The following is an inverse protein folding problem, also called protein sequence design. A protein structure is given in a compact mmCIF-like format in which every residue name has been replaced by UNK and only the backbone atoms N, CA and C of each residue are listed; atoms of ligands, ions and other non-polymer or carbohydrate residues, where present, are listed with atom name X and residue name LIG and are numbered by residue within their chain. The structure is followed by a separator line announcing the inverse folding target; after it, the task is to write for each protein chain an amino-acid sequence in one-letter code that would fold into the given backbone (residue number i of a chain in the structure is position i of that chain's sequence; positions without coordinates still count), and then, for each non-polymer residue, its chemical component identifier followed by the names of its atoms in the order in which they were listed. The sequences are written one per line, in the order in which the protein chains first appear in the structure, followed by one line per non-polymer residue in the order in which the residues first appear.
data_IF_142457894246
#
_entry.id   IF_142457894246
#
_cell.length_a   1.000
_cell.length_b   1.000
_cell.length_c   1.000
_cell.angle_alpha   90.00
_cell.angle_beta   90.00
_cell.angle_gamma   90.00
#
_symmetry.space_group_name_H-M   'P 1'
#
loop_
_entity.id
_entity.type
_entity.pdbx_description
1 polymer ?
#
# COMPACT_ATOMS: atom_id res chain seq x y z
N UNK A 1 1.93 0.66 -18.15
CA UNK A 1 1.07 1.23 -16.78
C UNK A 1 0.53 0.46 -16.42
N UNK A 2 -0.06 0.81 -15.02
CA UNK A 2 -0.59 -0.48 -13.72
C UNK A 2 -1.65 0.03 -13.28
N UNK A 3 -2.38 -0.58 -12.60
CA UNK A 3 -4.13 -0.28 -11.90
C UNK A 3 -3.21 1.02 -10.55
N UNK A 4 -3.98 1.81 -10.50
CA UNK A 4 -3.82 2.35 -9.15
C UNK A 4 -4.69 2.49 -8.43
N UNK A 5 -4.82 2.87 -6.85
CA UNK A 5 -6.12 2.94 -6.29
C UNK A 5 -5.79 3.94 -5.23
N UNK A 6 -6.95 4.41 -4.54
CA UNK A 6 -7.07 5.44 -3.33
C UNK A 6 -6.97 5.12 -2.32
N UNK A 7 -5.92 5.69 -1.24
CA UNK A 7 -5.91 5.09 0.05
C UNK A 7 -5.56 5.66 0.89
N UNK A 8 -6.65 5.93 2.09
CA UNK A 8 -6.66 6.74 2.93
C UNK A 8 -5.78 6.12 4.16
N UNK A 9 -4.60 6.80 4.93
CA UNK A 9 -3.54 5.93 5.58
C UNK A 9 -3.84 6.60 6.99
N UNK A 10 -4.23 5.80 7.88
CA UNK A 10 -4.06 6.83 9.10
C UNK A 10 -3.36 5.92 10.55
N UNK A 11 -2.46 6.69 10.40
CA UNK A 11 -1.29 6.12 11.67
C UNK A 11 -1.22 6.16 12.80
N UNK A 12 -1.17 4.66 13.72
CA UNK A 12 -0.98 4.80 14.81
C UNK A 12 -0.30 6.52 15.49
N UNK A 13 0.14 6.94 14.93
CA UNK A 13 0.83 8.51 15.53
C UNK A 13 -0.43 9.10 16.02
N UNK A 14 -1.21 9.45 14.99
CA UNK A 14 -2.62 9.80 14.84
C UNK A 14 -2.59 10.80 13.40
N UNK A 15 -1.63 10.87 12.69
CA UNK A 15 -1.62 11.75 11.72
C UNK A 15 -1.92 10.72 10.47
N UNK A 16 -2.91 11.09 9.30
CA UNK A 16 -3.38 10.73 8.46
C UNK A 16 -2.92 11.67 7.15
N UNK A 17 -3.00 10.59 5.83
CA UNK A 17 -3.00 11.74 5.06
C UNK A 17 -3.68 10.32 3.65
N UNK A 18 -4.04 10.83 2.53
CA UNK A 18 -4.55 9.95 1.24
C UNK A 18 -3.25 9.65 0.19
N UNK A 19 -3.53 8.71 -0.50
CA UNK A 19 -2.32 8.71 -1.16
C UNK A 19 -2.21 7.57 -2.57
N UNK A 20 -2.31 7.93 -3.53
CA UNK A 20 -2.32 6.98 -4.52
C UNK A 20 -1.29 5.67 -4.48
N UNK A 21 -2.07 4.56 -4.83
CA UNK A 21 -1.04 3.05 -4.53
C UNK A 21 -1.08 2.75 -5.58
N UNK A 22 0.51 1.91 -6.48
CA UNK A 22 0.19 0.77 -7.58
C UNK A 22 0.28 -0.69 -6.86
N UNK A 23 -0.60 -1.17 -7.49
CA UNK A 23 -1.32 -2.47 -7.12
C UNK A 23 -0.19 -3.37 -7.78
N UNK A 24 0.38 -3.71 -6.90
CA UNK A 24 1.93 -4.43 -7.38
C UNK A 24 1.98 -6.15 -7.16
N UNK A 25 1.29 -7.15 -7.49
CA UNK A 25 0.93 -8.51 -7.32
C UNK A 25 2.60 -8.98 -7.37
N UNK A 26 3.45 -8.39 -8.01
CA UNK A 26 4.86 -9.17 -7.87
C UNK A 26 5.68 -8.69 -6.39
N UNK A 27 5.37 -7.75 -6.01
CA UNK A 27 5.69 -7.42 -4.38
C UNK A 27 4.97 -8.23 -3.41
N UNK A 28 5.71 -9.21 -3.02
CA UNK A 28 5.20 -10.14 -1.77
C UNK A 28 5.55 -10.11 -0.31
N UNK A 29 4.36 -10.00 0.38
CA UNK A 29 4.79 -9.96 1.38
C UNK A 29 4.11 -10.84 2.71
N UNK A 30 4.13 -11.04 3.78
CA UNK A 30 3.79 -12.28 4.42
C UNK A 30 2.85 -11.75 5.10
N UNK A 31 2.45 -10.56 5.43
CA UNK A 31 1.38 -9.66 6.10
C UNK A 31 1.04 -8.21 5.07
N UNK A 32 -0.23 -8.41 5.11
CA UNK A 32 -0.87 -7.09 4.22
C UNK A 32 0.05 -5.99 4.88
N UNK A 33 0.80 -5.03 3.92
CA UNK A 33 1.80 -4.53 3.35
C UNK A 33 1.68 -3.24 2.70
N UNK A 34 1.73 -1.85 2.52
CA UNK A 34 2.34 -0.75 2.01
C UNK A 34 3.85 -0.29 1.76
N UNK A 35 3.96 0.15 0.56
CA UNK A 35 5.27 0.37 0.54
C UNK A 35 5.74 1.95 0.52
N UNK A 36 6.32 2.36 1.04
CA UNK A 36 5.86 4.30 1.11
C UNK A 36 7.11 4.58 1.05
N UNK A 37 7.67 5.74 0.36
CA UNK A 37 8.70 6.67 0.31
C UNK A 37 9.04 7.39 1.83
N UNK A 38 9.94 7.89 2.04
CA UNK A 38 10.91 8.00 3.40
C UNK A 38 9.77 9.41 3.37
N UNK A 39 9.30 10.32 2.30
CA UNK A 39 8.49 11.40 2.54
C UNK A 39 6.88 11.32 2.99
N UNK A 40 6.36 10.02 2.93
CA UNK A 40 5.34 9.78 3.15
C UNK A 40 5.66 9.17 4.29
N UNK A 41 6.29 8.61 5.36
CA UNK A 41 6.70 8.16 6.87
C UNK A 41 6.54 9.40 7.64
N UNK A 42 7.62 10.80 6.84
CA UNK A 42 7.90 11.49 7.48
C UNK A 42 6.22 12.10 7.98
N UNK A 43 5.62 12.24 7.39
CA UNK A 43 4.59 12.90 7.04
C UNK A 43 3.48 12.50 7.89
N UNK A 44 3.49 11.34 8.01
CA UNK A 44 2.91 9.97 9.03
C UNK A 44 3.22 10.31 10.26
N UNK A 45 4.57 10.70 10.68
CA UNK A 45 5.44 10.57 11.39
C UNK A 45 5.77 9.71 12.24
N UNK A 46 5.93 8.50 11.33
CA UNK A 46 6.55 7.04 11.45
C UNK A 46 7.94 6.79 11.95
N UNK A 47 8.61 7.75 11.65
CA UNK A 47 10.20 7.93 12.07
C UNK A 47 10.33 8.24 13.94
N UNK A 48 9.07 8.62 14.25
CA UNK A 48 9.09 8.65 15.88
C UNK A 48 9.05 7.38 16.58
N UNK A 49 8.62 6.22 16.12
CA UNK A 49 8.31 4.73 16.45
C UNK A 49 9.48 4.27 16.53
N UNK A 50 9.70 3.09 17.09
CA UNK A 50 10.52 2.27 16.73
C UNK A 50 10.48 1.27 15.66
N UNK A 51 11.64 1.26 14.59
CA UNK A 51 11.23 0.31 13.22
C UNK A 51 11.87 -0.68 13.73
N UNK A 52 11.58 -1.78 12.72
CA UNK A 52 12.40 -3.12 12.68
C UNK A 52 13.55 -2.75 11.12
N UNK A 53 14.73 -3.39 11.22
CA UNK A 53 15.20 -3.45 10.30
C UNK A 53 15.02 -4.62 9.24
N UNK A 54 15.13 -4.15 8.10
CA UNK A 54 14.64 -5.87 7.30
C UNK A 54 15.27 -5.50 6.13
N UNK A 55 15.39 -6.38 4.83
CA UNK A 55 16.07 -6.64 4.00
C UNK A 55 15.37 -6.70 3.16
N UNK A 56 15.01 -5.86 1.56
CA UNK A 56 14.45 -6.36 0.14
C UNK A 56 15.07 -6.98 -0.64
N UNK A 57 15.04 -7.99 -1.13
CA UNK A 57 15.62 -8.83 -2.22
C UNK A 57 15.10 -7.92 -3.86
N UNK A 58 16.34 -7.55 -4.20
CA UNK A 58 16.16 -7.02 -5.05
C UNK A 58 17.08 -7.82 -6.02
N UNK A 59 17.31 -7.24 -7.62
CA UNK A 59 17.50 -8.62 -8.95
C UNK A 59 18.83 -9.19 -8.53
N UNK A 60 19.92 -8.15 -7.77
CA UNK A 60 21.20 -9.01 -7.90
C UNK A 60 21.72 -8.61 -6.37
N UNK A 61 20.82 -7.77 -5.52
CA UNK A 61 21.07 -7.45 -3.84
C UNK A 61 20.46 -7.53 -2.79
N UNK A 62 20.41 -7.16 -1.50
CA UNK A 62 19.23 -7.18 -0.67
C UNK A 62 19.86 -5.58 -0.22
N UNK A 63 18.32 -4.95 -0.57
CA UNK A 63 18.12 -3.54 0.32
C UNK A 63 18.12 -3.44 1.41
N UNK A 64 18.34 -2.42 2.34
CA UNK A 64 17.79 -2.43 3.79
C UNK A 64 17.24 -1.24 3.53
N UNK A 65 15.86 -1.89 4.57
CA UNK A 65 14.70 -1.04 4.79
C UNK A 65 13.90 -1.02 5.69
N UNK A 66 12.97 0.11 6.63
CA UNK A 66 12.49 -0.06 7.46
C UNK A 66 11.14 -0.56 7.38
N UNK A 67 10.90 -1.23 8.54
CA UNK A 67 9.61 -2.49 8.47
C UNK A 67 9.17 -1.65 10.10
N UNK A 68 7.62 -1.01 9.88
CA UNK A 68 6.72 -0.81 11.04
C UNK A 68 5.30 -1.57 10.43
N UNK A 69 5.23 -2.52 12.14
CA UNK A 69 4.32 -3.85 12.06
C UNK A 69 2.93 -3.03 12.15
N UNK A 70 2.09 -3.13 11.77
CA UNK A 70 0.53 -2.71 11.94
C UNK A 70 0.55 -1.54 12.26
N UNK A 71 1.47 -0.16 11.49
CA UNK A 71 1.15 0.77 11.69
C UNK A 71 0.51 1.79 11.46
N UNK A 72 -0.50 1.21 10.14
CA UNK A 72 -2.02 2.01 9.70
C UNK A 72 -2.81 1.65 9.69
N UNK A 73 -3.50 1.82 9.37
CA UNK A 73 -5.05 1.75 9.11
C UNK A 73 -5.23 2.19 8.10
N UNK A 74 -5.36 0.78 6.62
CA UNK A 74 -5.45 1.78 5.28
C UNK A 74 -7.27 1.56 5.08
N UNK A 75 -7.47 2.82 4.19
CA UNK A 75 -9.10 2.78 3.73
C UNK A 75 -9.04 2.56 2.49
N UNK A 76 -9.29 2.10 1.80
CA UNK A 76 -9.58 1.63 0.24
C UNK A 76 -10.50 3.01 -0.07
N UNK A 77 -10.24 3.95 -0.90
CA UNK A 77 -11.67 5.02 -1.49
C UNK A 77 -11.40 4.84 -2.85
N UNK A 78 -12.61 5.14 -3.27
CA UNK A 78 -13.17 5.08 -5.19
C UNK A 78 -14.31 6.75 -4.77
N UNK A 79 -14.01 7.25 -5.77
CA UNK A 79 -14.64 8.38 -5.83
C UNK A 79 -15.28 8.91 -4.39
N UNK A 80 -14.47 9.01 -3.33
CA UNK A 80 -15.06 9.63 -1.95
C UNK A 80 -15.58 8.90 -1.17
N UNK A 81 -16.02 7.41 -2.02
CA UNK A 81 -16.02 6.40 -1.18
C UNK A 81 -15.29 6.09 -0.42
N UNK A 82 -15.77 5.35 1.05
CA UNK A 82 -15.15 4.39 1.74
C UNK A 82 -15.41 2.81 1.61
N UNK A 83 -14.64 2.33 0.96
CA UNK A 83 -14.88 0.73 1.30
C UNK A 83 -14.44 -0.39 1.82
N UNK A 84 -13.24 -0.99 1.51
CA UNK A 84 -12.68 -1.63 2.96
C UNK A 84 -11.30 -0.87 3.66
N UNK A 85 -11.33 -1.04 4.95
CA UNK A 85 -10.16 -1.00 5.69
C UNK A 85 -9.15 -2.10 5.97
N UNK A 86 -7.92 -2.16 6.35
CA UNK A 86 -7.26 -2.47 6.39
C UNK A 86 -5.93 -2.42 7.18
N UNK A 87 -5.73 -3.27 8.78
CA UNK A 87 -4.02 -2.88 9.28
C UNK A 87 -3.50 -3.26 8.43
N UNK A 88 -2.33 -2.22 8.27
CA UNK A 88 -1.10 -2.67 7.17
C UNK A 88 -0.04 -2.24 8.14
N UNK A 89 1.19 -3.58 7.59
CA UNK A 89 2.27 -2.98 7.94
C UNK A 89 3.08 -1.87 6.54
N UNK A 90 4.05 -1.51 7.35
CA UNK A 90 4.93 0.15 6.13
C UNK A 90 6.31 -0.52 5.88
N UNK A 91 6.50 -0.52 5.01
CA UNK A 91 7.78 -0.68 4.45
C UNK A 91 8.24 0.44 3.66
N UNK A 92 9.06 0.76 4.37
CA UNK A 92 9.46 2.27 4.19
C UNK A 92 11.07 2.41 3.60
N UNK A 93 10.91 2.55 2.10
CA UNK A 93 12.24 2.77 0.99
C UNK A 93 12.40 4.36 0.50
N UNK A 94 13.71 4.81 0.57
CA UNK A 94 14.53 5.94 0.61
C UNK A 94 14.23 5.44 -1.01
N UNK A 95 13.92 6.96 -1.72
CA UNK A 95 13.89 6.85 -3.19
C UNK A 95 12.68 6.27 -4.27
N UNK A 96 11.83 5.60 -3.18
CA UNK A 96 10.93 4.94 -3.86
C UNK A 96 9.92 6.15 -4.34
N UNK A 97 10.15 6.01 -6.08
CA UNK A 97 9.06 7.16 -6.98
C UNK A 97 7.62 6.95 -6.62
N UNK A 98 6.97 5.93 -5.90
CA UNK A 98 5.50 5.67 -5.89
C UNK A 98 4.92 4.65 -4.80
N UNK A 99 3.83 4.71 -3.76
CA UNK A 99 3.65 3.82 -2.94
C UNK A 99 3.22 2.57 -3.92
N UNK A 100 3.42 1.28 -3.51
CA UNK A 100 3.03 0.18 -3.29
C UNK A 100 2.32 -0.68 -2.73
N UNK A 101 1.17 -1.30 -3.04
CA UNK A 101 0.52 -2.33 -2.07
C UNK A 101 1.27 -3.61 -2.96
N UNK A 102 1.33 -4.40 -1.66
CA UNK A 102 1.69 -6.15 -1.70
C UNK A 102 0.91 -6.58 -2.33
N UNK A 103 0.94 -8.18 -2.70
CA UNK A 103 0.05 -8.82 -3.05
C UNK A 103 -0.90 -9.49 -1.94
N UNK A 104 -0.59 -9.52 -0.63
CA UNK A 104 -1.18 -9.48 0.23
C UNK A 104 -2.06 -8.67 1.15
N UNK A 105 -1.76 -7.06 0.68
CA UNK A 105 -2.63 -6.29 1.13
C UNK A 105 -3.48 -6.11 -0.32
N UNK A 106 -3.24 -6.62 -0.99
CA UNK A 106 -4.27 -6.39 -2.60
C UNK A 106 -5.39 -7.83 -2.33
N UNK A 107 -4.93 -8.71 -1.49
CA UNK A 107 -5.96 -9.53 -1.41
C UNK A 107 -6.60 -8.98 -0.08
N UNK A 108 -6.04 -8.69 1.21
CA UNK A 108 -6.91 -8.55 2.15
C UNK A 108 -7.85 -6.47 1.92
N UNK A 109 -7.78 -6.08 1.07
CA UNK A 109 -8.75 -5.56 0.68
C UNK A 109 -9.76 -5.80 -0.35
N UNK A 110 -9.61 -7.15 -0.90
CA UNK A 110 -10.62 -7.48 -1.69
C UNK A 110 -10.43 -7.11 -2.88
N UNK A 111 -9.25 -6.65 -3.00
CA UNK A 111 -9.33 -6.32 -4.71
C UNK A 111 -9.20 -7.40 -5.85
N UNK A 112 -9.76 -7.19 -6.95
CA UNK A 112 -9.67 -8.38 -7.80
C UNK A 112 -9.29 -7.47 -9.39
N UNK A 113 -8.01 -7.80 -9.87
CA UNK A 113 -7.74 -6.99 -10.91
C UNK A 113 -8.48 -7.57 -12.45
N UNK A 114 -9.42 -6.86 -12.99
CA UNK A 114 -9.77 -7.34 -14.02
C UNK A 114 -8.94 -7.41 -15.50
N UNK A 115 -8.34 -6.73 -15.42
CA UNK A 115 -7.13 -5.85 -16.46
C UNK A 115 -6.50 -4.89 -16.09
N UNK A 116 -4.80 -5.35 -15.97
CA UNK A 116 -4.14 -4.07 -15.62
C UNK A 116 -3.67 -3.65 -15.94
N UNK A 117 -3.89 -3.68 -17.73
CA UNK A 117 -3.30 -2.37 -18.73
C UNK A 117 -4.35 -1.41 -18.87
N UNK A 118 -5.73 -2.43 -18.86
CA UNK A 118 -7.19 -1.15 -18.96
C UNK A 118 -7.62 -0.44 -17.47
N UNK A 119 -6.53 -1.00 -16.43
CA UNK A 119 -6.81 -0.15 -15.46
C UNK A 119 -8.16 -0.54 -14.62
N UNK A 120 -8.81 -1.90 -14.80
CA UNK A 120 -10.15 -1.79 -14.77
C UNK A 120 -10.00 -2.92 -13.50
N UNK A 121 -10.88 -2.52 -12.08
CA UNK A 121 -11.09 -3.56 -10.79
C UNK A 121 -12.13 -3.65 -10.41
N UNK A 122 -12.76 -4.29 -9.40
CA UNK A 122 -13.61 -4.68 -8.64
C UNK A 122 -13.30 -4.82 -7.04
N UNK A 123 -14.14 -4.61 -6.28
CA UNK A 123 -14.32 -5.54 -4.87
C UNK A 123 -14.53 -7.00 -5.29
N UNK A 124 -14.17 -8.11 -4.67
CA UNK A 124 -14.60 -9.25 -5.23
C UNK A 124 -15.89 -9.58 -4.59
N UNK A 125 -16.62 -10.58 -5.17
CA UNK A 125 -18.01 -10.77 -5.03
C UNK A 125 -19.55 -9.40 -5.79
N UNK A 126 -18.43 -8.85 -6.22
CA UNK A 126 -19.08 -7.06 -6.99
C UNK A 126 -18.95 -6.84 -8.09
N UNK A 127 -20.31 -6.83 -8.62
CA UNK A 127 -20.30 -6.94 -10.14
C UNK A 127 -19.73 -5.21 -10.68
N UNK A 128 -19.79 -4.37 -9.63
CA UNK A 128 -19.46 -3.29 -10.12
C UNK A 128 -17.65 -3.00 -10.53
N UNK A 129 -17.86 -2.54 -11.50
CA UNK A 129 -16.09 -2.64 -12.20
C UNK A 129 -16.24 -1.41 -11.99
N UNK A 130 -14.15 -0.83 -11.61
CA UNK A 130 -14.27 0.50 -10.74
C UNK A 130 -12.77 0.59 -12.29
N UNK A 131 -12.23 1.88 -12.34
CA UNK A 131 -11.28 2.35 -13.09
C UNK A 131 -9.86 2.97 -12.05
N UNK A 132 -9.01 2.90 -12.51
CA UNK A 132 -7.53 3.08 -11.89
C UNK A 132 -7.66 4.57 -11.82
N UNK A 133 -6.69 4.96 -10.64
CA UNK A 133 -7.11 6.60 -10.78
C UNK A 133 -5.96 7.01 -11.66
#
# INVERSE_FOLDING_TARGET
MGTRVRIKLEAITGKNTEIVALLNSGAESPEPSIVIPTEIAEELRLNELKAETAYSEEATRYVKVKLYKKAVKGTLLDNGEELTSVILDVVVVEGLIEPLLTDSAIDAFNIEIISFSKGLWRIRGESKVRESV
#
